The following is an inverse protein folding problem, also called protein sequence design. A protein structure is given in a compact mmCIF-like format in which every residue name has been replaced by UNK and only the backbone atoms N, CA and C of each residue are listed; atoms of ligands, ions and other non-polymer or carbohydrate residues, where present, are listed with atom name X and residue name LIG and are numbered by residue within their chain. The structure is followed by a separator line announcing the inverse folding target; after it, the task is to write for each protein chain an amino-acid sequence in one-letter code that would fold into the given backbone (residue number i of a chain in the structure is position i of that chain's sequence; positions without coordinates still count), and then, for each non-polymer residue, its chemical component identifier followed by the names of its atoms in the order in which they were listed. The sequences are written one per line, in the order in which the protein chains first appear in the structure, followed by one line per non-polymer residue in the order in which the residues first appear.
data_IF_564470706434
#
_entry.id   IF_564470706434
#
_cell.length_a   1.000
_cell.length_b   1.000
_cell.length_c   1.000
_cell.angle_alpha   90.00
_cell.angle_beta   90.00
_cell.angle_gamma   90.00
#
_symmetry.space_group_name_H-M   'P 1'
#
loop_
_entity.id
_entity.type
_entity.pdbx_description
1 polymer ?
#
# COMPACT_ATOMS: atom_id res chain seq x y z
N UNK A 1 -11.87 21.41 7.27
CA UNK A 1 -11.97 20.63 6.32
C UNK A 1 -10.51 20.04 6.14
N UNK A 2 -10.88 18.60 6.12
CA UNK A 2 -9.27 17.74 6.29
C UNK A 2 -8.54 17.76 4.58
N UNK A 3 -7.94 18.76 4.37
CA UNK A 3 -7.15 18.97 3.30
C UNK A 3 -6.91 17.16 2.95
N UNK A 4 -7.15 16.63 2.09
CA UNK A 4 -7.05 15.19 1.72
C UNK A 4 -5.82 15.51 0.42
N UNK A 5 -4.41 15.76 1.13
CA UNK A 5 -3.57 16.14 0.22
C UNK A 5 -2.76 14.64 -0.44
N UNK A 6 -3.40 15.18 -1.74
CA UNK A 6 -3.00 13.88 -2.80
C UNK A 6 -2.08 12.99 -2.51
N UNK A 7 -1.75 11.48 -2.18
CA UNK A 7 -0.54 11.04 -2.22
C UNK A 7 0.04 11.27 -3.76
N UNK A 8 1.21 11.10 -3.46
CA UNK A 8 1.95 10.78 -5.00
C UNK A 8 2.02 9.51 -5.26
N UNK A 9 2.12 8.93 -6.68
CA UNK A 9 2.13 8.26 -7.72
C UNK A 9 2.45 7.00 -6.91
N UNK A 10 4.04 7.10 -6.29
CA UNK A 10 4.51 6.24 -5.44
C UNK A 10 4.29 5.94 -4.56
N UNK A 11 3.06 7.00 -3.31
CA UNK A 11 2.64 6.45 -2.50
C UNK A 11 1.26 5.77 -2.43
N UNK A 12 0.71 5.82 -3.55
CA UNK A 12 -0.73 5.43 -4.00
C UNK A 12 -0.38 4.02 -4.38
N UNK A 13 0.63 3.77 -4.83
CA UNK A 13 0.96 2.27 -4.89
C UNK A 13 1.15 1.80 -4.04
N UNK A 14 2.58 2.07 -3.03
CA UNK A 14 2.57 1.74 -1.54
C UNK A 14 1.03 1.42 -1.05
N UNK A 15 -0.26 2.22 -0.68
CA UNK A 15 -1.03 2.54 -0.23
C UNK A 15 -1.95 1.05 -0.92
N UNK A 16 -1.95 1.10 -1.71
CA UNK A 16 -2.65 -0.14 -2.92
C UNK A 16 -2.08 -0.97 -2.69
N UNK A 17 -1.11 -1.61 -2.17
CA UNK A 17 -0.33 -2.80 -1.87
C UNK A 17 -0.86 -3.26 -0.09
N UNK A 18 -0.59 -2.09 0.41
CA UNK A 18 -1.44 -2.23 1.74
C UNK A 18 -2.61 -2.75 1.85
N UNK A 19 -3.00 -1.68 1.37
CA UNK A 19 -4.88 -2.24 1.48
C UNK A 19 -5.35 -4.03 0.77
N UNK A 20 -4.41 -4.15 -0.89
CA UNK A 20 -4.58 -5.75 -1.06
C UNK A 20 -4.26 -6.57 -0.29
N UNK A 21 -3.06 -6.12 0.39
CA UNK A 21 -2.32 -7.40 1.11
C UNK A 21 -3.16 -7.64 2.46
N UNK A 22 -4.19 -6.58 2.94
CA UNK A 22 -4.64 -6.52 4.26
C UNK A 22 -5.96 -6.98 4.40
N UNK A 23 -6.28 -6.79 3.16
CA UNK A 23 -8.12 -7.91 2.75
C UNK A 23 -7.35 -9.15 2.42
N UNK A 24 -6.56 -9.65 1.43
CA UNK A 24 -5.94 -10.59 1.19
C UNK A 24 -5.46 -11.49 2.34
N UNK A 25 -4.61 -10.94 3.58
CA UNK A 25 -4.29 -11.77 4.99
C UNK A 25 -5.80 -11.78 5.78
N UNK A 26 -6.36 -10.91 5.78
CA UNK A 26 -7.44 -10.75 6.69
C UNK A 26 -7.45 -9.93 7.97
N UNK A 27 -6.55 -8.89 7.36
CA UNK A 27 -5.95 -7.60 8.53
C UNK A 27 -5.28 -7.34 9.05
N UNK A 28 -4.30 -8.80 8.56
CA UNK A 28 -2.40 -8.01 8.76
C UNK A 28 -1.82 -7.67 7.49
N UNK A 29 -1.20 -6.48 8.12
CA UNK A 29 -0.45 -5.45 7.33
C UNK A 29 0.77 -6.49 7.07
N UNK A 30 1.37 -5.65 5.73
CA UNK A 30 2.34 -6.31 5.29
C UNK A 30 3.87 -5.80 5.94
N UNK A 31 5.25 -6.64 5.72
CA UNK A 31 6.38 -5.99 6.55
C UNK A 31 7.64 -5.10 5.27
N UNK A 32 7.86 -4.39 6.26
CA UNK A 32 8.47 -3.19 5.43
C UNK A 32 9.19 -3.91 4.41
N UNK A 33 9.96 -5.11 4.79
CA UNK A 33 11.08 -5.75 3.50
C UNK A 33 9.56 -6.26 2.13
N UNK A 34 8.76 -6.35 2.72
CA UNK A 34 7.46 -6.87 1.87
C UNK A 34 7.23 -5.70 0.29
N UNK A 35 6.96 -4.78 1.12
CA UNK A 35 6.48 -3.22 1.01
C UNK A 35 7.80 -2.78 0.12
N UNK A 36 8.82 -3.23 0.61
CA UNK A 36 10.53 -2.24 -0.57
C UNK A 36 10.44 -2.85 -1.34
N UNK A 37 9.94 -4.60 -1.44
CA UNK A 37 9.84 -5.29 -2.52
C UNK A 37 9.47 -5.46 -4.03
N UNK A 38 7.71 -5.24 -3.45
CA UNK A 38 6.58 -4.93 -4.23
C UNK A 38 6.65 -3.53 -4.65
N UNK A 39 7.15 -2.72 -4.15
CA UNK A 39 6.85 -1.11 -4.90
C UNK A 39 8.42 -0.80 -4.95
N UNK A 40 9.56 -1.52 -5.24
CA UNK A 40 10.74 -1.50 -5.83
C UNK A 40 11.35 -0.19 -5.12
N UNK A 41 11.29 -0.09 -4.25
CA UNK A 41 11.53 0.81 -2.92
C UNK A 41 13.12 0.33 -2.38
N UNK A 42 14.28 0.93 -2.72
CA UNK A 42 15.71 1.18 -2.02
C UNK A 42 15.73 1.11 -0.70
N UNK A 43 15.34 0.02 0.32
CA UNK A 43 15.36 -0.01 1.77
C UNK A 43 14.51 0.53 2.34
N UNK A 44 14.05 -0.52 3.68
CA UNK A 44 13.49 -0.29 4.60
C UNK A 44 13.06 1.02 5.35
N UNK A 45 14.07 1.71 5.00
CA UNK A 45 14.46 3.54 6.19
C UNK A 45 13.14 4.37 5.17
N UNK A 46 13.27 4.30 3.86
CA UNK A 46 12.64 4.89 2.42
C UNK A 46 10.88 4.23 2.79
N UNK A 47 11.08 3.45 3.13
CA UNK A 47 9.39 2.95 2.93
C UNK A 47 9.00 3.30 4.74
N UNK A 48 9.88 3.03 5.86
CA UNK A 48 9.33 4.04 7.00
C UNK A 48 8.85 5.41 6.70
N UNK A 49 9.69 6.12 6.35
CA UNK A 49 9.54 7.39 5.98
C UNK A 49 7.79 7.76 5.05
N UNK A 50 8.12 6.85 4.16
CA UNK A 50 6.53 6.70 3.49
C UNK A 50 5.26 6.73 3.81
N UNK A 51 5.43 5.34 4.80
CA UNK A 51 4.50 5.37 5.65
C UNK A 51 3.87 6.62 6.90
N UNK A 52 5.27 7.25 7.28
CA UNK A 52 5.26 8.11 7.89
C UNK A 52 4.59 8.92 7.46
N UNK A 53 4.82 9.36 6.25
CA UNK A 53 4.58 10.86 5.58
C UNK A 53 2.27 10.01 5.19
N UNK A 54 2.57 8.41 4.99
CA UNK A 54 0.94 8.06 4.64
C UNK A 54 0.37 8.26 5.88
N UNK A 55 0.70 8.01 7.07
CA UNK A 55 -0.03 8.80 8.68
C UNK A 55 -0.19 9.70 8.60
N UNK A 56 0.65 10.64 8.56
CA UNK A 56 0.37 12.24 9.21
C UNK A 56 -0.44 12.69 7.75
N UNK A 57 -0.63 12.19 6.75
CA UNK A 57 -1.51 12.17 6.00
C UNK A 57 -3.16 12.20 6.01
N UNK A 58 -2.95 10.71 7.07
CA UNK A 58 -4.37 10.26 7.61
C UNK A 58 -4.61 9.58 6.42
N UNK A 59 -3.98 8.42 5.16
CA UNK A 59 -4.14 7.55 4.66
C UNK A 59 -4.11 6.60 5.42
N UNK A 60 -3.58 6.50 6.05
CA UNK A 60 -3.53 4.73 6.91
C UNK A 60 -3.48 5.47 8.35
N UNK A 61 -3.46 4.54 9.10
CA UNK A 61 -3.46 4.20 10.98
C UNK A 61 -2.34 3.61 11.18
N UNK A 62 -1.68 3.03 12.23
CA UNK A 62 -0.64 2.35 13.01
C UNK A 62 -1.15 2.19 14.23
N UNK A 63 -1.54 0.74 14.69
CA UNK A 63 -2.71 0.14 15.79
C UNK A 63 -1.22 -0.10 17.09
N UNK A 64 -0.80 0.95 18.18
CA UNK A 64 0.35 0.62 18.62
C UNK A 64 -0.53 -0.75 20.03
N UNK A 65 0.57 -1.65 19.83
CA UNK A 65 -0.15 -2.92 20.80
C UNK A 65 -0.77 -3.59 20.10
N UNK A 66 -0.73 -4.26 18.67
CA UNK A 66 -0.22 -5.27 17.67
C UNK A 66 0.08 -5.22 16.77
N UNK A 67 1.52 -6.36 16.89
CA UNK A 67 2.41 -6.33 15.74
C UNK A 67 2.01 -5.78 14.31
N UNK A 68 2.26 -4.95 13.53
CA UNK A 68 1.93 -5.70 11.81
C UNK A 68 0.23 -5.42 11.96
N UNK A 69 -0.48 -4.39 12.93
CA UNK A 69 -1.39 -3.52 12.15
C UNK A 69 -1.22 -2.11 12.10
N UNK A 70 -1.96 -2.23 10.70
CA UNK A 70 -2.12 -0.97 10.10
C UNK A 70 -3.46 -1.10 9.76
N UNK A 71 -4.04 0.21 9.71
CA UNK A 71 -5.64 0.45 9.25
C UNK A 71 -5.40 1.73 7.92
N UNK A 72 -6.06 1.12 6.79
CA UNK A 72 -5.88 2.11 5.95
C UNK A 72 -7.31 2.43 5.67
N UNK A 73 -7.26 3.92 5.72
CA UNK A 73 -8.53 4.85 6.48
C UNK A 73 -8.95 5.62 4.60
N UNK A 74 -7.67 5.83 4.07
CA UNK A 74 -7.64 6.29 2.57
C UNK A 74 -8.75 5.37 1.43
N UNK A 75 -9.41 5.20 0.95
CA UNK A 75 -10.89 5.03 -0.10
C UNK A 75 -9.71 5.05 -1.27
N UNK A 76 -8.80 3.49 -1.54
CA UNK A 76 -8.28 3.29 -2.61
C UNK A 76 -9.15 2.02 -3.02
N UNK A 77 -9.52 2.37 -4.54
CA UNK A 77 -10.03 1.28 -5.32
C UNK A 77 -8.68 0.44 -5.63
N UNK A 78 -9.09 -0.58 -4.83
CA UNK A 78 -7.83 -2.02 -5.22
C UNK A 78 -8.31 -2.52 -6.38
N UNK A 79 -7.61 -2.78 -7.49
CA UNK A 79 -8.14 -4.06 -8.76
C UNK A 79 -8.21 -5.07 -8.16
N UNK A 80 -9.50 -5.69 -8.29
CA UNK A 80 -9.92 -7.18 -8.12
C UNK A 80 -10.18 -7.77 -9.31
N UNK A 81 -9.43 -9.11 -9.54
CA UNK A 81 -9.74 -10.32 -10.50
C UNK A 81 -11.10 -10.55 -10.66
N UNK A 82 -10.99 -11.34 -11.79
CA UNK A 82 -12.63 -11.50 -12.24
C UNK A 82 -13.63 -12.62 -11.13
N UNK A 83 -12.96 -12.76 -10.21
CA UNK A 83 -13.21 -13.48 -9.10
C UNK A 83 -13.54 -13.19 -7.99
N UNK A 84 -13.08 -11.74 -7.64
CA UNK A 84 -13.32 -11.55 -6.69
C UNK A 84 -11.88 -10.80 -6.06
N UNK A 85 -11.19 -11.29 -6.26
CA UNK A 85 -9.42 -11.77 -5.24
C UNK A 85 -9.05 -10.31 -5.66
N UNK A 86 -8.47 -9.63 -4.08
CA UNK A 86 -7.71 -8.91 -4.08
C UNK A 86 -6.18 -8.55 -4.95
N UNK A 87 -6.24 -8.34 -6.19
CA UNK A 87 -5.05 -8.10 -6.92
C UNK A 87 -3.80 -7.17 -6.19
N UNK A 88 -3.35 -7.35 -4.54
CA UNK A 88 -2.16 -7.00 -4.27
C UNK A 88 -1.11 -7.16 -4.94
N UNK A 89 -0.88 -8.15 -5.78
CA UNK A 89 0.77 -8.37 -6.51
C UNK A 89 1.00 -7.84 -8.12
N UNK A 90 0.42 -6.28 -7.86
CA UNK A 90 0.61 -6.01 -9.55
C UNK A 90 2.23 -5.43 -9.17
N UNK A 91 3.29 -6.06 -9.72
CA UNK A 91 4.81 -5.78 -9.67
C UNK A 91 4.89 -4.04 -10.37
N UNK A 92 4.46 -2.87 -9.46
CA UNK A 92 4.20 -1.40 -10.42
C UNK A 92 5.55 -1.48 -10.91
N UNK A 93 6.46 -2.10 -11.73
CA UNK A 93 7.50 -1.74 -12.50
C UNK A 93 7.54 -2.83 -13.77
N UNK A 94 6.25 -3.67 -14.05
CA UNK A 94 6.63 -4.42 -15.30
C UNK A 94 5.41 -3.82 -15.57
N UNK A 95 5.42 -2.52 -16.65
CA UNK A 95 4.92 -2.27 -17.94
C UNK A 95 5.23 -3.65 -18.62
N UNK A 96 3.66 -4.40 -18.24
CA UNK A 96 3.41 -5.16 -19.33
C UNK A 96 3.79 -4.61 -21.04
N UNK A 97 3.98 -5.35 -21.65
CA UNK A 97 4.17 -4.70 -22.95
C UNK A 97 2.57 -4.26 -23.03
N UNK A 98 3.35 -2.83 -23.86
CA UNK A 98 1.92 -2.74 -24.89
C UNK A 98 2.09 -3.58 -25.91
N UNK A 99 1.14 -4.19 -26.40
CA UNK A 99 1.10 -5.13 -27.63
C UNK A 99 0.79 -4.30 -28.89
N UNK A 100 1.46 -3.87 -29.55
CA UNK A 100 1.60 -4.04 -30.66
C UNK A 100 2.73 -4.25 -31.84
#
# INVERSE_FOLDING_TARGET
MNVAVSPTPRQMDVLRFIAGYLEASGGVAPKYRQIGEACGIAGMGQVSRMLGALEERGCIRRLPGRHQAIEVLASVSIPRGPAGEPLYFVPLGTSAGEAS
#
